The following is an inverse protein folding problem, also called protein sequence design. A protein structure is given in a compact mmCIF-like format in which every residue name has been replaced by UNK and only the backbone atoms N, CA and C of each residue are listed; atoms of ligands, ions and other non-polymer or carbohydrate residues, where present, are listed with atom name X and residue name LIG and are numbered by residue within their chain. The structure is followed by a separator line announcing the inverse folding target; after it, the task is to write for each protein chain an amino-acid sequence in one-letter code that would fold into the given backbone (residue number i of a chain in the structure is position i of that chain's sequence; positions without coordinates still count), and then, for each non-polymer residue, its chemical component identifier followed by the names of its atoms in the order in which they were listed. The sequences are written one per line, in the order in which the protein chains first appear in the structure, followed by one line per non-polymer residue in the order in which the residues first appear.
data_IF_819361993049
#
_entry.id   IF_819361993049
#
_cell.length_a   1.000
_cell.length_b   1.000
_cell.length_c   1.000
_cell.angle_alpha   90.00
_cell.angle_beta   90.00
_cell.angle_gamma   90.00
#
_symmetry.space_group_name_H-M   'P 1'
#
loop_
_entity.id
_entity.type
_entity.pdbx_description
1 polymer ?
#
# COMPACT_ATOMS: atom_id res chain seq x y z
N UNK A 1 -22.18 -1.87 -24.17
CA UNK A 1 -21.98 -0.40 -23.50
C UNK A 1 -20.64 -1.03 -22.52
N UNK A 2 -19.33 -0.55 -22.82
CA UNK A 2 -18.29 -1.21 -21.24
C UNK A 2 -18.84 0.13 -20.43
N UNK A 3 -19.58 -0.73 -19.19
CA UNK A 3 -19.80 -0.14 -18.05
C UNK A 3 -18.67 0.44 -17.28
N UNK A 4 -18.64 1.85 -17.38
CA UNK A 4 -17.99 2.36 -16.47
C UNK A 4 -18.52 2.56 -15.09
N UNK A 5 -18.04 1.81 -14.07
CA UNK A 5 -18.49 1.86 -12.80
C UNK A 5 -18.45 3.08 -12.24
N UNK A 6 -19.58 3.88 -11.37
CA UNK A 6 -19.42 4.87 -10.70
C UNK A 6 -18.55 5.53 -10.05
N UNK A 7 -17.97 6.63 -9.96
CA UNK A 7 -16.78 6.96 -9.14
C UNK A 7 -15.60 6.30 -9.56
N UNK A 8 -15.17 6.26 -10.85
CA UNK A 8 -13.73 6.44 -11.29
C UNK A 8 -13.84 7.91 -11.60
N UNK A 9 -12.48 8.43 -10.70
CA UNK A 9 -11.42 9.64 -10.75
C UNK A 9 -10.79 8.82 -12.20
N UNK A 10 -10.60 10.55 -12.73
CA UNK A 10 -9.51 10.60 -13.51
C UNK A 10 -8.03 10.33 -12.93
N UNK A 11 -7.62 9.32 -13.53
CA UNK A 11 -6.18 8.35 -13.72
C UNK A 11 -5.27 9.37 -14.10
N UNK A 12 -4.93 10.54 -14.69
CA UNK A 12 -4.25 11.73 -15.18
C UNK A 12 -4.02 12.82 -14.94
N UNK A 13 -5.53 13.18 -14.71
CA UNK A 13 -5.21 14.82 -14.62
C UNK A 13 -6.49 14.77 -12.70
N UNK A 14 -5.22 15.18 -11.95
CA UNK A 14 -6.00 15.21 -10.28
C UNK A 14 -6.68 16.63 -9.92
N UNK A 15 -6.86 17.36 -10.99
CA UNK A 15 -7.81 18.66 -10.98
C UNK A 15 -9.28 18.40 -10.90
N UNK A 16 -9.65 17.25 -11.78
CA UNK A 16 -10.73 16.84 -11.87
C UNK A 16 -11.47 15.90 -11.11
N UNK A 17 -10.48 15.71 -9.48
CA UNK A 17 -10.85 14.88 -8.32
C UNK A 17 -11.78 16.05 -7.21
N UNK A 18 -12.75 15.55 -6.40
CA UNK A 18 -13.92 15.83 -5.96
C UNK A 18 -13.15 16.90 -4.30
N UNK A 19 -13.22 17.95 -4.40
CA UNK A 19 -13.12 18.18 -3.17
C UNK A 19 -13.35 17.89 -1.88
N UNK A 20 -12.31 17.82 -1.42
CA UNK A 20 -12.53 17.28 0.10
C UNK A 20 -13.61 17.54 1.19
N UNK A 21 -14.56 16.38 1.71
CA UNK A 21 -15.29 16.72 2.58
C UNK A 21 -14.63 17.32 4.11
N UNK A 22 -14.19 16.36 4.69
CA UNK A 22 -12.92 16.71 5.82
C UNK A 22 -11.66 17.58 5.19
N UNK A 23 -11.26 18.51 5.67
CA UNK A 23 -10.40 19.09 5.39
C UNK A 23 -9.75 19.26 6.88
N UNK A 24 -8.26 19.13 7.12
CA UNK A 24 -7.47 19.26 7.39
C UNK A 24 -7.19 20.96 8.02
N UNK A 25 -7.18 21.15 9.10
CA UNK A 25 -7.26 22.33 9.28
C UNK A 25 -6.04 22.74 10.01
N UNK A 26 -4.58 22.59 9.09
CA UNK A 26 -3.42 22.58 9.45
C UNK A 26 -2.52 23.32 8.71
N UNK A 27 -1.56 24.35 9.01
CA UNK A 27 -0.55 25.39 8.72
C UNK A 27 -0.12 24.29 7.42
N UNK A 28 -0.19 23.18 7.61
CA UNK A 28 0.82 21.83 6.48
C UNK A 28 0.13 21.87 5.47
N UNK A 29 -0.98 22.42 5.10
CA UNK A 29 -1.86 22.80 4.20
C UNK A 29 -1.57 23.86 2.85
N UNK A 30 -0.83 24.55 3.72
CA UNK A 30 -0.60 25.91 2.65
C UNK A 30 0.06 25.56 1.15
N UNK A 31 -0.11 25.74 0.15
CA UNK A 31 0.16 25.57 -0.99
C UNK A 31 0.22 24.26 -1.69
N UNK A 32 -0.92 23.53 -1.17
CA UNK A 32 -2.03 22.19 -1.78
C UNK A 32 -2.88 22.94 -2.62
N UNK A 33 -3.09 22.05 -3.31
CA UNK A 33 -4.72 21.99 -4.03
C UNK A 33 -5.56 22.12 -3.08
N UNK A 34 -7.12 22.11 -3.42
CA UNK A 34 -7.93 22.26 -2.73
C UNK A 34 -8.61 20.55 -2.26
N UNK A 35 -8.41 19.84 -3.34
CA UNK A 35 -8.66 18.51 -3.46
C UNK A 35 -7.91 17.44 -2.82
N UNK A 36 -6.34 18.02 -2.39
CA UNK A 36 -5.47 17.17 -1.74
C UNK A 36 -5.65 17.78 0.15
N UNK A 37 -6.29 18.65 0.49
CA UNK A 37 -6.34 19.19 1.86
C UNK A 37 -7.33 18.17 2.72
N UNK A 38 -7.41 16.64 2.30
CA UNK A 38 -8.05 16.10 3.08
C UNK A 38 -7.30 15.22 4.13
N UNK A 39 -8.07 14.84 4.83
CA UNK A 39 -7.58 13.75 6.00
C UNK A 39 -7.07 12.63 5.59
N UNK A 40 -5.97 12.12 5.66
CA UNK A 40 -5.25 10.68 4.89
C UNK A 40 -5.92 9.56 5.69
N UNK A 41 -6.89 8.74 5.46
CA UNK A 41 -7.49 7.82 5.83
C UNK A 41 -6.63 6.23 5.76
N UNK A 42 -6.23 6.66 4.72
CA UNK A 42 -5.25 5.30 3.63
C UNK A 42 -4.26 5.15 3.55
N UNK A 43 -3.17 4.25 4.01
CA UNK A 43 -2.37 3.77 3.91
C UNK A 43 -1.69 2.35 3.34
N UNK A 44 -0.04 2.25 3.14
CA UNK A 44 -0.17 0.89 3.16
C UNK A 44 -0.50 -0.30 3.66
N UNK A 45 -0.86 -1.15 4.02
CA UNK A 45 -1.34 -2.48 4.13
C UNK A 45 -0.72 -4.33 3.53
N UNK A 46 -0.03 -4.65 3.87
CA UNK A 46 0.73 -5.87 3.63
C UNK A 46 0.07 -6.91 4.02
N UNK A 47 -0.80 -7.75 2.82
CA UNK A 47 -1.57 -8.96 3.15
C UNK A 47 -1.42 -9.86 2.45
N UNK A 48 -1.45 -11.09 3.03
CA UNK A 48 -0.97 -12.93 2.63
C UNK A 48 0.24 -12.94 2.23
N UNK A 49 0.45 -14.09 2.48
CA UNK A 49 1.87 -14.72 2.42
C UNK A 49 2.72 -14.47 1.07
N UNK A 50 1.98 -13.78 0.03
CA UNK A 50 2.59 -13.35 -1.11
C UNK A 50 2.99 -11.97 -0.57
N UNK A 51 3.04 -11.31 0.33
CA UNK A 51 3.46 -9.97 0.55
C UNK A 51 2.90 -8.89 -0.31
N UNK A 52 1.26 -8.75 -0.84
CA UNK A 52 0.69 -8.26 -1.50
C UNK A 52 0.41 -6.54 -0.62
N UNK A 53 0.81 -5.54 -1.57
CA UNK A 53 0.80 -4.38 -0.53
C UNK A 53 -0.32 -4.17 -1.12
N UNK A 54 -1.51 -3.31 -0.47
CA UNK A 54 -2.79 -2.34 -1.20
C UNK A 54 -2.60 -0.97 -0.03
N UNK A 55 -3.12 0.19 -0.61
CA UNK A 55 -3.65 1.26 0.15
C UNK A 55 -4.73 1.18 0.79
N UNK A 56 -5.18 0.96 1.89
CA UNK A 56 -6.38 0.74 2.81
C UNK A 56 -6.54 1.37 3.96
N UNK A 57 -7.61 1.54 4.27
CA UNK A 57 -8.11 2.08 5.75
C UNK A 57 -7.64 0.95 6.71
N UNK A 58 -7.31 1.44 8.03
CA UNK A 58 -6.71 0.73 9.44
C UNK A 58 -7.93 -0.59 9.75
N UNK A 59 -8.91 -0.31 9.56
CA UNK A 59 -10.25 -1.15 9.50
C UNK A 59 -10.72 -2.53 8.83
N UNK A 60 -9.88 -1.74 7.36
CA UNK A 60 -10.12 -3.08 6.38
C UNK A 60 -8.61 -3.70 6.41
N UNK A 61 -7.54 -3.45 6.69
CA UNK A 61 -6.22 -3.94 6.94
C UNK A 61 -6.27 -4.76 8.11
N UNK A 62 -6.84 -4.83 9.13
CA UNK A 62 -7.18 -5.33 10.27
C UNK A 62 -8.05 -6.63 10.08
N UNK A 63 -9.02 -5.99 8.90
CA UNK A 63 -10.12 -7.27 8.33
C UNK A 63 -9.54 -8.20 7.68
N UNK A 64 -8.39 -8.32 6.69
CA UNK A 64 -7.32 -8.59 6.28
C UNK A 64 -6.65 -9.42 6.89
N UNK A 65 -6.46 -8.92 8.08
CA UNK A 65 -5.47 -9.54 9.00
C UNK A 65 -3.93 -9.33 8.66
N UNK A 66 -3.85 -8.14 7.78
CA UNK A 66 -2.78 -7.53 7.37
C UNK A 66 -1.80 -6.71 8.33
N UNK A 67 -0.63 -6.58 8.10
CA UNK A 67 0.08 -5.42 8.35
C UNK A 67 0.04 -3.81 8.35
N UNK A 68 -0.48 -3.28 9.05
CA UNK A 68 -1.07 -2.19 8.58
C UNK A 68 0.46 -0.90 8.75
N UNK A 69 0.61 -0.17 7.94
CA UNK A 69 1.77 0.84 7.98
C UNK A 69 1.35 2.20 8.49
N UNK A 70 1.51 2.60 9.27
CA UNK A 70 0.68 4.36 9.82
C UNK A 70 2.21 5.64 9.45
N UNK A 71 4.01 4.53 8.82
CA UNK A 71 4.46 5.89 9.07
C UNK A 71 4.63 5.54 7.58
N UNK A 72 4.43 5.27 6.79
CA UNK A 72 4.28 4.96 5.18
C UNK A 72 3.28 5.72 4.49
N UNK A 73 3.58 6.29 3.25
CA UNK A 73 2.06 6.84 2.39
C UNK A 73 1.84 5.95 1.47
N UNK A 74 3.38 5.40 0.65
CA UNK A 74 3.36 4.79 -0.42
C UNK A 74 4.02 3.09 -0.38
N UNK A 75 3.55 2.52 -0.90
CA UNK A 75 4.00 0.68 -1.24
C UNK A 75 5.11 0.58 -1.17
N UNK A 76 5.85 1.61 -1.95
CA UNK A 76 7.23 1.67 -1.98
C UNK A 76 8.33 1.78 -1.24
N UNK A 77 7.24 2.56 -0.29
CA UNK A 77 8.50 2.41 1.03
C UNK A 77 8.14 1.68 2.23
N UNK A 78 7.45 0.61 1.84
CA UNK A 78 7.49 -0.48 2.49
C UNK A 78 7.80 -2.00 1.86
N UNK A 79 8.70 -3.00 3.08
CA UNK A 79 8.60 -3.90 2.30
C UNK A 79 8.36 -5.29 3.07
N UNK A 80 6.79 -6.00 2.43
CA UNK A 80 5.87 -6.51 2.85
C UNK A 80 6.34 -8.33 2.34
N UNK A 81 7.40 -8.34 1.70
CA UNK A 81 8.08 -9.43 1.37
C UNK A 81 8.77 -10.23 2.33
N UNK A 82 9.55 -9.44 2.71
CA UNK A 82 10.22 -9.37 4.28
C UNK A 82 9.58 -9.72 5.44
N UNK A 83 8.47 -8.65 6.02
CA UNK A 83 7.47 -8.19 6.97
C UNK A 83 6.40 -9.13 7.01
N UNK A 84 5.61 -10.07 5.94
CA UNK A 84 5.23 -10.98 6.24
C UNK A 84 5.23 -12.90 6.16
N UNK A 85 6.48 -13.22 4.98
CA UNK A 85 6.96 -14.20 4.71
C UNK A 85 7.79 -14.73 5.50
N UNK A 86 8.39 -14.41 6.41
CA UNK A 86 9.41 -14.36 7.31
C UNK A 86 10.93 -15.07 6.27
N UNK A 87 10.39 -14.34 5.08
CA UNK A 87 11.65 -15.44 4.42
C UNK A 87 13.32 -14.45 4.51
N UNK A 88 14.03 -15.04 4.86
CA UNK A 88 15.46 -14.57 5.19
C UNK A 88 15.82 -13.48 3.94
N UNK A 89 16.25 -12.09 4.70
CA UNK A 89 16.32 -11.41 3.77
C UNK A 89 17.11 -11.55 3.23
N UNK A 90 17.56 -10.30 2.02
CA UNK A 90 18.55 -10.90 0.75
C UNK A 90 19.85 -10.58 1.09
N UNK A 91 20.88 -11.40 0.77
CA UNK A 91 22.23 -11.25 0.56
C UNK A 91 23.12 -9.84 0.65
N UNK A 92 22.42 -8.90 -0.61
CA UNK A 92 22.53 -7.73 -0.72
C UNK A 92 21.03 -7.02 -0.80
N UNK A 93 20.73 -5.55 0.39
CA UNK A 93 19.82 -5.02 -0.50
C UNK A 93 19.20 -4.27 -1.67
N UNK A 94 18.01 -4.70 -1.86
CA UNK A 94 18.09 -4.41 -2.98
C UNK A 94 18.05 -5.23 -4.49
N UNK A 95 19.06 -6.21 -4.00
CA UNK A 95 19.22 -7.08 -5.23
C UNK A 95 18.72 -8.49 -5.06
N UNK A 96 17.58 -8.89 -5.77
CA UNK A 96 17.35 -10.42 -5.60
C UNK A 96 18.57 -11.73 -5.58
N UNK A 97 18.77 -12.33 -4.49
CA UNK A 97 19.67 -13.18 -4.84
C UNK A 97 19.06 -14.92 -5.15
N UNK A 98 19.63 -16.16 -5.85
CA UNK A 98 18.69 -16.85 -6.26
C UNK A 98 18.88 -18.06 -4.77
N UNK A 99 19.52 -18.12 -4.12
CA UNK A 99 19.58 -19.68 -3.08
C UNK A 99 18.53 -19.41 -2.35
N UNK A 100 17.38 -18.40 -1.90
CA UNK A 100 16.09 -18.82 -1.23
C UNK A 100 15.14 -19.08 -2.11
N UNK A 101 15.66 -19.12 -3.47
CA UNK A 101 14.42 -20.37 -3.96
C UNK A 101 14.98 -22.07 -3.90
N UNK A 102 15.96 -22.12 -3.80
CA UNK A 102 16.68 -23.80 -3.26
C UNK A 102 16.01 -23.46 -1.66
N UNK A 103 16.05 -22.94 -0.24
CA UNK A 103 15.24 -22.95 0.88
C UNK A 103 14.29 -23.19 0.51
N UNK A 104 13.35 -21.87 -0.19
CA UNK A 104 11.85 -21.96 -0.06
C UNK A 104 11.01 -22.88 -0.98
N UNK A 105 11.72 -23.99 -1.45
CA UNK A 105 11.34 -24.48 -2.12
C UNK A 105 11.29 -26.15 -1.71
N UNK A 106 12.23 -26.23 -0.46
CA UNK A 106 12.58 -27.22 0.30
C UNK A 106 11.28 -27.53 1.56
N UNK A 107 11.07 -26.18 2.05
CA UNK A 107 10.51 -25.50 3.08
C UNK A 107 9.26 -24.78 2.93
N UNK A 108 8.96 -24.74 2.21
CA UNK A 108 7.69 -23.64 1.44
C UNK A 108 6.88 -24.39 0.70
N UNK A 109 6.14 -25.39 0.79
CA UNK A 109 5.14 -25.76 -0.31
C UNK A 109 3.74 -24.99 -0.34
N UNK A 110 3.70 -24.20 -1.21
CA UNK A 110 2.37 -23.42 -1.21
C UNK A 110 1.38 -24.67 -1.55
N UNK A 111 0.69 -25.67 -0.78
CA UNK A 111 -0.67 -26.51 -1.08
C UNK A 111 -1.02 -26.28 -2.11
#
# INVERSE_FOLDING_TARGET
PRSTGPFAWSRTDVTEWPICQRSVNVSVAIGYADHMRCEVIARPCCVGVKGECIITTVAHCTFLRGHYHADAALCSQVNCLEEICGMMPFLKKGQPDQLYRIYVSLFLHAG
#
